data_IF_186513080175
#
_entry.id   IF_186513080175
#
_cell.length_a   1.000
_cell.length_b   1.000
_cell.length_c   1.000
_cell.angle_alpha   90.00
_cell.angle_beta   90.00
_cell.angle_gamma   90.00
#
_symmetry.space_group_name_H-M   'P 1'
#
loop_
_entity.id
_entity.type
_entity.pdbx_description
1 polymer ?
#
# COMPACT_ATOMS: atom_id res chain seq x y z
N UNK A 1 -5.14 -4.56 -26.40
CA UNK A 1 -4.35 -3.70 -25.60
C UNK A 1 -5.23 -3.33 -24.44
N UNK A 2 -6.35 -3.65 -24.40
CA UNK A 2 -7.37 -3.86 -22.88
C UNK A 2 -6.82 -4.58 -22.13
N UNK A 3 -6.12 -5.48 -22.27
CA UNK A 3 -5.40 -6.32 -21.03
C UNK A 3 -4.25 -5.79 -20.43
N UNK A 4 -3.44 -5.21 -21.47
CA UNK A 4 -2.31 -4.62 -20.94
C UNK A 4 -2.68 -3.44 -19.42
N UNK A 5 -3.80 -2.78 -20.53
CA UNK A 5 -3.94 -1.59 -19.40
C UNK A 5 -4.77 -1.87 -18.41
N UNK A 6 -5.99 -3.13 -18.29
CA UNK A 6 -6.14 -3.59 -16.83
C UNK A 6 -4.58 -3.79 -16.23
N UNK A 7 -3.67 -4.68 -16.73
CA UNK A 7 -2.96 -5.45 -15.70
C UNK A 7 -1.95 -4.28 -15.12
N UNK A 8 -1.43 -3.22 -15.84
CA UNK A 8 -0.76 -1.88 -15.35
C UNK A 8 -1.81 -1.24 -14.32
N UNK A 9 -2.76 -1.50 -14.78
CA UNK A 9 -3.87 -0.25 -13.65
C UNK A 9 -4.39 -1.57 -12.11
N UNK A 10 -4.07 -2.89 -12.17
CA UNK A 10 -3.82 -3.48 -11.23
C UNK A 10 -2.67 -3.12 -10.73
N UNK A 11 -1.39 -3.31 -11.06
CA UNK A 11 -0.34 -3.05 -10.56
C UNK A 11 0.00 -1.80 -10.02
N UNK A 12 -0.55 -0.99 -10.30
CA UNK A 12 -1.01 0.91 -9.91
C UNK A 12 -1.76 0.24 -8.29
N UNK A 13 -3.16 -0.08 -8.28
CA UNK A 13 -3.78 -0.18 -7.61
C UNK A 13 -3.19 -0.94 -6.25
N UNK A 14 -2.24 -1.78 -6.67
CA UNK A 14 -1.58 -2.80 -5.59
C UNK A 14 -0.18 -2.27 -5.06
N UNK A 15 0.43 -1.15 -6.35
CA UNK A 15 1.14 -0.34 -5.21
C UNK A 15 0.93 0.45 -4.39
N UNK A 16 -0.20 1.19 -4.34
CA UNK A 16 -1.04 2.05 -3.43
C UNK A 16 -1.16 1.08 -2.44
N UNK A 17 -2.51 0.21 -2.15
CA UNK A 17 -2.36 -1.16 -0.90
C UNK A 17 -1.13 -1.64 -0.50
N UNK A 18 0.04 -2.03 -1.32
CA UNK A 18 1.42 -1.99 -0.31
C UNK A 18 1.32 -1.58 0.84
N UNK A 19 1.32 -0.09 0.87
CA UNK A 19 1.97 0.56 1.66
C UNK A 19 0.86 0.22 2.90
N UNK A 20 -0.46 0.32 3.00
CA UNK A 20 -0.98 0.37 4.51
C UNK A 20 -0.67 -1.70 4.82
N UNK A 21 -0.35 -2.51 3.40
CA UNK A 21 -0.12 -4.11 3.69
C UNK A 21 1.14 -4.24 4.83
N UNK A 22 2.57 -3.67 3.74
CA UNK A 22 3.46 -3.56 4.62
C UNK A 22 3.47 -2.71 6.15
N UNK A 23 2.39 -2.10 6.64
CA UNK A 23 2.80 -1.34 7.62
C UNK A 23 1.85 -2.27 8.30
N UNK A 24 0.37 -3.18 7.91
CA UNK A 24 0.11 -4.06 8.77
C UNK A 24 0.95 -5.23 9.17
N UNK A 25 1.71 -5.52 8.22
CA UNK A 25 2.47 -6.89 8.72
C UNK A 25 3.52 -6.27 9.41
N UNK A 26 4.40 -5.19 9.31
CA UNK A 26 5.06 -4.46 10.21
C UNK A 26 4.39 -4.66 11.72
N UNK A 27 3.22 -4.01 12.15
CA UNK A 27 2.26 -4.05 13.19
C UNK A 27 2.73 -5.80 13.84
N UNK A 28 2.19 -6.55 12.85
CA UNK A 28 1.74 -8.17 13.01
C UNK A 28 3.63 -8.70 13.66
N UNK A 29 4.43 -8.33 12.73
CA UNK A 29 5.62 -8.38 13.11
C UNK A 29 6.26 -8.23 14.67
N UNK A 30 5.63 -7.32 15.08
CA UNK A 30 6.16 -6.45 16.20
C UNK A 30 5.67 -6.95 17.41
N UNK A 31 4.27 -6.87 17.07
CA UNK A 31 3.20 -7.89 18.20
C UNK A 31 3.14 -9.39 18.74
N UNK A 32 3.66 -10.20 17.49
CA UNK A 32 4.16 -11.72 17.56
C UNK A 32 5.69 -11.87 18.37
N UNK A 33 6.67 -10.87 17.89
CA UNK A 33 7.51 -10.99 19.11
C UNK A 33 7.69 -10.34 20.17
N UNK A 34 6.45 -9.51 20.65
CA UNK A 34 5.62 -9.59 21.86
C UNK A 34 5.95 -10.47 23.27
N UNK A 35 5.14 -11.76 22.12
CA UNK A 35 4.64 -13.28 22.50
C UNK A 35 6.21 -14.32 22.51
N UNK A 36 7.29 -13.56 22.06
CA UNK A 36 8.27 -14.62 22.28
C UNK A 36 8.57 -15.81 21.14
N UNK A 37 7.37 -15.74 20.69
CA UNK A 37 7.43 -16.61 19.09
C UNK A 37 7.10 -15.56 18.18
N UNK A 38 7.49 -15.86 16.95
CA UNK A 38 7.42 -15.65 15.44
C UNK A 38 5.80 -16.22 15.25
N UNK A 39 4.50 -15.46 15.75
CA UNK A 39 3.68 -16.50 15.20
C UNK A 39 2.79 -15.91 13.94
N UNK A 40 3.15 -16.75 13.27
CA UNK A 40 2.84 -16.74 11.58
C UNK A 40 1.02 -16.33 11.87
N UNK A 41 -0.12 -16.63 12.51
CA UNK A 41 -1.43 -16.31 12.46
C UNK A 41 -1.40 -14.75 12.88
N UNK A 42 -0.86 -14.46 13.63
CA UNK A 42 -0.60 -13.07 14.35
C UNK A 42 -0.48 -12.08 12.77
N UNK A 43 0.79 -12.09 12.29
CA UNK A 43 1.55 -11.68 10.88
C UNK A 43 0.45 -11.53 10.15
N UNK A 44 -0.33 -12.92 9.83
CA UNK A 44 -0.95 -12.75 8.56
C UNK A 44 -2.03 -11.96 8.98
N UNK A 45 -3.07 -12.23 9.69
CA UNK A 45 -4.10 -11.54 10.43
C UNK A 45 -3.83 -9.93 10.29
N UNK A 46 -2.57 -9.51 10.74
CA UNK A 46 -2.42 -7.86 10.29
C UNK A 46 -2.06 -7.57 9.10
N UNK A 47 -1.33 -8.62 7.77
CA UNK A 47 -1.40 -8.12 6.87
C UNK A 47 -2.57 -8.26 6.03
N UNK A 48 -3.63 -9.38 6.28
CA UNK A 48 -4.59 -8.95 6.16
C UNK A 48 -5.96 -7.59 6.15
N UNK A 49 -5.47 -7.28 7.53
CA UNK A 49 -6.32 -5.78 8.13
C UNK A 49 -5.74 -4.90 7.24
N UNK A 50 -4.10 -4.97 6.97
CA UNK A 50 -3.21 -3.94 6.32
C UNK A 50 -3.85 -3.73 4.42
N UNK A 51 -3.78 -4.90 4.13
CA UNK A 51 -4.55 -4.91 3.07
C UNK A 51 -5.89 -4.49 2.08
N UNK A 52 -6.95 -5.29 3.15
CA UNK A 52 -8.13 -4.75 3.37
C UNK A 52 -7.92 -2.84 3.57
N UNK A 53 -7.57 -2.49 4.15
CA UNK A 53 -7.61 -0.69 4.58
C UNK A 53 -6.97 -0.23 3.02
N UNK A 54 -5.61 -0.99 2.66
CA UNK A 54 -5.32 -0.53 1.68
C UNK A 54 -5.67 -0.66 0.44
N UNK A 55 -6.78 -1.74 0.35
CA UNK A 55 -7.30 -1.46 -0.83
C UNK A 55 -8.56 -0.84 -0.73
N UNK A 56 -8.87 -0.66 0.30
CA UNK A 56 -10.09 0.60 0.49
C UNK A 56 -9.41 1.71 -0.01
N UNK A 57 -8.43 2.09 0.52
CA UNK A 57 -7.51 3.24 -0.17
C UNK A 57 -6.81 3.69 -1.29
N UNK A 58 -6.52 2.48 -1.57
CA UNK A 58 -6.20 2.39 -3.24
C UNK A 58 -7.86 2.80 -3.94
N UNK A 59 -8.71 1.98 -4.06
CA UNK A 59 -10.10 2.07 -4.57
C UNK A 59 -10.19 4.15 -4.47
N UNK A 60 -10.07 4.34 -3.27
CA UNK A 60 -10.61 6.16 -3.02
C UNK A 60 -9.55 6.54 -3.78
N UNK A 61 -8.43 7.01 -3.92
CA UNK A 61 -7.23 7.58 -4.72
C UNK A 61 -7.73 7.06 -6.68
N UNK A 62 -7.93 5.81 -6.65
CA UNK A 62 -8.43 5.32 -7.96
C UNK A 62 -9.72 6.61 -8.34
N UNK A 63 -11.02 6.37 -7.41
CA UNK A 63 -11.87 7.45 -7.71
C UNK A 63 -11.66 8.89 -7.57
N UNK A 64 -10.76 9.46 -6.75
CA UNK A 64 -10.60 11.01 -6.81
C UNK A 64 -9.42 11.53 -7.75
N UNK A 65 -8.66 10.78 -7.88
CA UNK A 65 -7.68 11.43 -8.87
C UNK A 65 -6.73 10.15 -9.68
N UNK A 66 -7.55 9.42 -9.86
CA UNK A 66 -7.01 8.20 -10.27
C UNK A 66 -5.42 7.70 -10.20
N UNK A 67 -5.40 6.26 -10.67
CA UNK A 67 -4.34 5.84 -10.15
C UNK A 67 -2.56 6.30 -10.69
N UNK A 68 -2.41 5.92 -11.90
CA UNK A 68 -1.87 6.84 -12.74
C UNK A 68 -1.23 8.13 -12.32
N UNK A 69 -1.86 9.62 -12.64
CA UNK A 69 -1.82 10.59 -11.78
C UNK A 69 -1.71 10.82 -10.38
N UNK A 70 -1.82 10.45 -9.62
CA UNK A 70 -1.20 9.77 -8.05
C UNK A 70 0.25 9.89 -8.58
N UNK A 71 0.26 8.64 -8.62
CA UNK A 71 1.88 7.80 -8.71
C UNK A 71 2.70 8.92 -9.88
N UNK A 72 2.50 9.74 -11.07
CA UNK A 72 3.12 10.32 -11.58
C UNK A 72 3.49 11.71 -10.62
N UNK A 73 2.11 12.14 -9.82
CA UNK A 73 2.96 13.40 -8.95
C UNK A 73 3.42 12.83 -7.85
N UNK A 74 3.49 11.31 -7.24
CA UNK A 74 4.35 10.97 -6.22
C UNK A 74 5.85 10.61 -6.82
N UNK A 75 5.95 9.97 -8.02
CA UNK A 75 7.19 10.29 -8.71
C UNK A 75 7.83 11.41 -8.96
N UNK A 76 6.96 12.55 -9.34
CA UNK A 76 7.26 13.94 -9.44
C UNK A 76 7.50 14.91 -8.73
N UNK A 77 6.98 14.46 -7.30
CA UNK A 77 6.84 14.95 -6.46
C UNK A 77 8.79 15.50 -5.90
N UNK A 78 9.10 16.62 -6.31
CA UNK A 78 10.67 17.06 -5.95
C UNK A 78 10.95 16.76 -4.56
N UNK A 79 11.70 16.49 -3.66
CA UNK A 79 12.07 16.53 -2.27
C UNK A 79 12.76 18.35 -2.08
N UNK A 80 11.46 19.40 -2.28
CA UNK A 80 11.84 20.82 -2.36
C UNK A 80 11.97 21.23 -0.73
N UNK A 81 12.84 20.97 -0.36
CA UNK A 81 13.53 21.83 0.81
C UNK A 81 14.47 22.30 0.02
N UNK A 82 13.79 23.78 -0.54
CA UNK A 82 14.20 24.95 -0.65
C UNK A 82 14.00 25.69 0.22
N UNK A 83 14.52 25.66 1.12
CA UNK A 83 14.43 26.96 2.00
C UNK A 83 15.68 27.59 1.11
N UNK A 84 14.73 28.99 0.81
CA UNK A 84 14.93 30.09 0.44
C UNK A 84 15.32 31.26 2.06
#
# INVERSE_FOLDING_TARGET
>A
MRLVSLFVFSLQWLAIAASPTLLGLFVGVVLSLQSGQLNALTVVAWGAVGFIIGGFWAERIRKQTGLSEFLGRLAGARDTSKRR
#
